data_IF_245357858440
#
_entry.id   IF_245357858440
#
_cell.length_a   1.000
_cell.length_b   1.000
_cell.length_c   1.000
_cell.angle_alpha   90.00
_cell.angle_beta   90.00
_cell.angle_gamma   90.00
#
_symmetry.space_group_name_H-M   'P 1'
#
loop_
_entity.id
_entity.type
_entity.pdbx_description
1 polymer ?
#
# COMPACT_ATOMS: atom_id res chain seq x y z
N UNK A 1 -22.93 23.82 33.56
CA UNK A 1 -21.69 23.77 32.65
C UNK A 1 -21.61 22.73 32.03
N UNK A 2 -21.68 23.02 30.63
CA UNK A 2 -21.64 22.06 29.39
C UNK A 2 -20.25 22.40 28.45
N UNK A 3 -19.23 21.91 28.70
CA UNK A 3 -17.99 22.07 27.97
C UNK A 3 -18.11 22.02 26.34
N UNK A 4 -17.90 22.88 25.98
CA UNK A 4 -16.75 23.02 24.76
C UNK A 4 -17.34 22.20 23.49
N UNK A 5 -17.37 23.03 22.58
CA UNK A 5 -17.45 22.88 20.63
C UNK A 5 -16.45 22.02 20.22
N UNK A 6 -17.09 21.13 20.22
CA UNK A 6 -16.13 19.58 19.11
C UNK A 6 -16.18 20.05 17.98
N UNK A 7 -15.54 21.00 17.28
CA UNK A 7 -15.17 21.22 15.49
C UNK A 7 -14.97 19.92 14.81
N UNK A 8 -16.50 18.94 14.80
CA UNK A 8 -16.37 17.89 13.74
C UNK A 8 -16.03 18.76 12.70
N UNK A 9 -14.84 18.40 11.99
CA UNK A 9 -14.56 18.30 10.95
C UNK A 9 -15.23 17.06 10.33
N UNK A 10 -15.59 16.94 8.86
CA UNK A 10 -16.27 15.81 8.16
C UNK A 10 -14.92 14.70 7.96
N UNK A 11 -14.67 13.64 7.86
CA UNK A 11 -13.95 12.52 8.20
C UNK A 11 -13.38 12.61 6.21
N UNK A 12 -13.74 13.39 5.64
CA UNK A 12 -13.58 13.45 3.92
C UNK A 12 -12.56 14.50 4.54
N UNK A 13 -13.46 15.88 4.95
CA UNK A 13 -11.86 16.71 5.03
C UNK A 13 -10.54 16.67 5.36
N UNK A 14 -10.96 16.09 6.62
CA UNK A 14 -9.34 15.25 7.30
C UNK A 14 -8.69 14.25 6.18
N UNK A 15 -9.36 13.59 5.72
CA UNK A 15 -8.47 12.86 5.07
C UNK A 15 -8.03 13.24 3.55
N UNK A 16 -8.77 14.16 2.71
CA UNK A 16 -8.24 15.11 1.39
C UNK A 16 -7.52 16.06 2.05
N UNK A 17 -7.62 16.77 3.00
CA UNK A 17 -6.12 17.03 3.63
C UNK A 17 -4.62 16.46 3.68
N UNK A 18 -4.94 15.59 4.37
CA UNK A 18 -4.13 14.07 5.03
C UNK A 18 -3.23 14.28 3.27
N UNK A 19 -4.14 14.03 2.53
CA UNK A 19 -3.52 13.33 1.13
C UNK A 19 -3.09 14.33 0.42
N UNK A 20 -3.19 15.85 0.33
CA UNK A 20 -2.98 17.38 -0.39
C UNK A 20 -1.37 17.27 0.22
N UNK A 21 -1.48 17.30 1.70
CA UNK A 21 0.10 17.54 2.04
C UNK A 21 1.19 16.47 2.02
N UNK A 22 0.35 14.89 1.84
CA UNK A 22 1.23 13.95 1.51
C UNK A 22 1.77 14.18 0.17
N UNK A 23 1.19 14.19 -0.89
CA UNK A 23 1.37 14.46 -2.06
C UNK A 23 2.60 15.99 -1.99
N UNK A 24 2.05 16.79 -1.51
CA UNK A 24 3.41 18.10 -1.52
C UNK A 24 4.23 17.53 -0.93
N UNK A 25 4.62 16.73 0.05
CA UNK A 25 5.85 16.39 0.36
C UNK A 25 6.69 15.47 -0.68
N UNK A 26 5.71 14.50 -0.97
CA UNK A 26 6.34 13.56 -2.22
C UNK A 26 7.01 14.45 -3.35
N UNK A 27 6.52 15.25 -3.84
CA UNK A 27 6.22 16.10 -4.83
C UNK A 27 7.41 17.19 -4.97
N UNK A 28 8.10 17.92 -3.17
CA UNK A 28 8.96 18.88 -3.02
C UNK A 28 10.06 17.55 -2.74
N UNK A 29 10.30 16.90 -2.18
CA UNK A 29 10.92 15.29 -1.88
C UNK A 29 11.82 15.46 -3.25
N UNK A 30 10.81 14.59 -4.02
CA UNK A 30 11.24 14.07 -5.22
C UNK A 30 12.30 15.68 -6.24
N UNK A 31 11.22 16.39 -6.39
CA UNK A 31 11.89 17.73 -7.25
C UNK A 31 13.02 17.74 -6.62
N UNK A 32 13.60 18.29 -5.47
CA UNK A 32 14.34 18.11 -4.50
C UNK A 32 15.71 17.52 -5.26
N UNK A 33 15.04 16.09 -4.94
CA UNK A 33 16.46 14.75 -5.44
C UNK A 33 16.69 14.63 -7.03
N UNK A 34 15.70 15.16 -7.87
CA UNK A 34 15.79 15.31 -9.26
C UNK A 34 16.73 16.66 -9.51
N UNK A 35 16.49 18.03 -8.67
CA UNK A 35 16.78 19.35 -9.04
C UNK A 35 18.25 19.46 -8.94
N UNK A 36 18.71 18.54 -7.29
CA UNK A 36 19.92 19.19 -6.75
C UNK A 36 20.57 17.75 -6.66
N UNK A 37 21.93 18.27 -7.39
CA UNK A 37 23.08 17.30 -6.85
C UNK A 37 22.49 16.43 -7.87
N UNK A 38 22.01 16.10 -9.00
CA UNK A 38 21.39 15.08 -10.32
C UNK A 38 22.76 14.02 -10.47
N UNK A 39 24.02 14.44 -10.90
CA UNK A 39 25.23 13.90 -10.98
C UNK A 39 26.20 13.58 -10.34
N UNK A 40 26.00 13.83 -9.31
CA UNK A 40 26.77 12.99 -8.18
C UNK A 40 26.94 11.63 -7.79
N UNK A 41 28.53 11.22 -8.23
CA UNK A 41 28.87 9.65 -7.88
C UNK A 41 28.61 9.42 -6.70
N UNK A 42 27.86 8.08 -6.17
CA UNK A 42 28.28 7.50 -4.67
C UNK A 42 29.25 7.29 -4.58
N UNK A 43 29.43 7.10 -3.37
CA UNK A 43 31.00 7.25 -2.45
C UNK A 43 31.09 5.97 -2.47
N UNK A 44 30.47 4.43 -2.12
CA UNK A 44 30.91 3.44 -2.21
C UNK A 44 31.15 2.91 -3.86
N UNK A 45 30.78 3.37 -5.02
CA UNK A 45 30.74 3.10 -6.00
C UNK A 45 30.65 3.71 -6.99
N UNK A 46 31.86 4.64 -7.81
CA UNK A 46 31.44 5.78 -8.35
C UNK A 46 30.52 5.21 -10.16
N UNK A 47 30.31 4.37 -9.98
CA UNK A 47 29.37 3.76 -11.74
C UNK A 47 28.20 4.22 -11.24
N UNK A 48 27.32 4.45 -10.01
CA UNK A 48 26.06 4.47 -9.05
C UNK A 48 26.19 6.28 -9.38
N UNK A 49 24.99 6.69 -9.37
CA UNK A 49 24.65 8.84 -9.25
C UNK A 49 23.74 8.56 -7.79
N UNK A 50 24.42 9.02 -7.18
CA UNK A 50 23.25 9.01 -5.15
C UNK A 50 23.12 11.01 -5.49
N UNK A 51 22.64 11.19 -6.11
CA UNK A 51 21.29 12.90 -6.24
C UNK A 51 21.83 12.92 -4.63
N UNK A 52 21.96 14.50 -4.07
CA UNK A 52 22.28 15.12 -3.05
C UNK A 52 20.86 14.61 -1.57
N UNK A 53 19.75 14.81 -2.21
CA UNK A 53 18.59 14.39 -1.28
C UNK A 53 18.19 12.84 -1.36
N UNK A 54 19.15 11.86 -2.28
CA UNK A 54 18.78 10.28 -1.91
C UNK A 54 18.47 9.83 -0.46
N UNK A 55 19.28 10.58 0.24
CA UNK A 55 18.65 10.17 1.49
C UNK A 55 17.38 10.60 1.93
N UNK A 56 16.70 11.56 1.83
CA UNK A 56 15.77 11.94 1.80
C UNK A 56 14.62 11.50 1.17
N UNK A 57 14.79 10.85 0.09
CA UNK A 57 13.79 10.10 -0.80
C UNK A 57 13.82 8.70 -0.03
N UNK A 58 15.08 8.23 0.92
CA UNK A 58 14.78 7.36 1.45
C UNK A 58 14.38 7.09 2.44
N UNK A 59 14.83 8.21 3.32
CA UNK A 59 13.63 8.22 4.66
C UNK A 59 11.95 8.34 3.87
N UNK A 60 11.64 9.56 3.47
CA UNK A 60 10.27 9.13 3.09
C UNK A 60 10.11 7.51 2.58
N UNK A 61 10.74 7.09 1.69
CA UNK A 61 9.91 5.55 1.60
C UNK A 61 9.89 4.94 2.63
N UNK A 62 10.73 4.97 3.66
CA UNK A 62 10.92 4.00 5.05
C UNK A 62 9.21 4.69 5.95
N UNK A 63 9.46 6.15 5.61
CA UNK A 63 8.22 6.52 6.32
C UNK A 63 6.50 6.19 6.10
N UNK A 64 6.53 6.26 5.15
CA UNK A 64 5.62 5.86 4.03
C UNK A 64 5.05 4.46 4.29
N UNK A 65 6.29 3.27 4.03
CA UNK A 65 6.16 1.95 4.40
C UNK A 65 5.61 1.88 5.86
N UNK A 66 6.30 2.36 6.96
CA UNK A 66 5.62 2.24 8.03
C UNK A 66 4.11 2.60 8.09
N UNK A 67 4.22 3.74 7.83
CA UNK A 67 2.69 4.27 7.96
C UNK A 67 1.92 3.67 6.99
N UNK A 68 1.81 2.94 6.30
CA UNK A 68 0.96 2.12 5.67
C UNK A 68 0.69 0.77 6.29
N UNK A 69 1.86 -0.17 6.94
CA UNK A 69 1.69 -0.83 7.91
C UNK A 69 1.20 -0.66 8.96
N UNK A 70 1.53 0.49 9.47
CA UNK A 70 0.66 0.54 10.37
C UNK A 70 -0.67 1.10 10.62
N UNK A 71 -0.88 1.80 9.34
CA UNK A 71 -2.69 2.10 9.20
C UNK A 71 -2.96 0.70 8.72
N UNK A 72 -2.56 -0.27 8.15
CA UNK A 72 -3.03 -1.69 7.77
C UNK A 72 -3.10 -2.23 9.08
N UNK A 73 -2.69 -2.38 9.89
CA UNK A 73 -2.69 -3.40 11.21
C UNK A 73 -3.79 -2.31 11.81
N UNK A 74 -3.92 -1.28 12.21
CA UNK A 74 -4.68 -0.81 12.77
C UNK A 74 -6.78 -1.07 11.92
N UNK A 75 -6.57 -1.25 10.84
CA UNK A 75 -7.75 -1.63 10.18
C UNK A 75 -8.17 -2.64 10.44
N UNK A 76 -6.84 -3.81 10.51
CA UNK A 76 -7.40 -5.13 10.71
C UNK A 76 -7.97 -4.80 12.45
N UNK A 77 -6.95 -4.22 13.45
CA UNK A 77 -7.39 -4.32 15.07
C UNK A 77 -8.92 -4.07 14.72
N UNK A 78 -9.30 -2.56 14.10
CA UNK A 78 -10.44 -2.07 14.33
C UNK A 78 -11.80 -3.24 14.06
N UNK A 79 -10.98 -3.36 12.91
CA UNK A 79 -12.44 -4.34 12.03
C UNK A 79 -13.00 -5.87 13.09
N UNK A 80 -11.47 -6.05 13.12
CA UNK A 80 -11.56 -7.47 14.47
C UNK A 80 -12.33 -6.26 15.72
N UNK A 81 -11.96 -5.69 16.14
CA UNK A 81 -11.94 -5.29 17.64
C UNK A 81 -13.78 -4.51 17.98
N UNK A 82 -13.49 -3.73 16.60
CA UNK A 82 -14.98 -3.17 17.04
C UNK A 82 -16.70 -3.45 16.42
N UNK A 83 -16.46 -5.13 15.87
CA UNK A 83 -17.11 -5.47 15.65
C UNK A 83 -18.24 -6.70 16.49
N UNK A 84 -18.60 -5.79 17.56
CA UNK A 84 -18.67 -7.09 19.15
C UNK A 84 -19.66 -7.99 18.46
N UNK A 85 -20.15 -9.05 19.42
CA UNK A 85 -20.76 -10.73 19.62
C UNK A 85 -21.62 -10.35 18.71
N UNK A 86 -22.74 -9.61 18.28
CA UNK A 86 -23.56 -9.75 18.00
C UNK A 86 -23.85 -9.66 16.35
N UNK A 87 -24.57 -11.07 15.67
CA UNK A 87 -24.47 -11.38 14.37
C UNK A 87 -25.04 -9.82 13.50
N UNK A 88 -23.93 -8.98 13.68
CA UNK A 88 -25.03 -7.65 12.64
C UNK A 88 -25.43 -7.96 11.29
N UNK A 89 -25.95 -8.74 10.86
CA UNK A 89 -26.87 -8.39 9.59
C UNK A 89 -27.31 -7.24 9.39
N UNK A 90 -26.32 -6.59 7.66
CA UNK A 90 -26.71 -5.12 7.90
C UNK A 90 -27.63 -5.36 6.22
N UNK A 91 -28.55 -5.24 6.01
CA UNK A 91 -29.57 -5.93 4.89
C UNK A 91 -29.88 -7.13 4.89
N UNK A 92 -29.77 -8.19 5.39
CA UNK A 92 -29.86 -9.59 5.48
C UNK A 92 -28.36 -10.18 4.74
N UNK A 93 -27.21 -9.41 5.03
CA UNK A 93 -25.93 -9.81 4.42
C UNK A 93 -25.15 -10.21 5.67
N UNK A 94 -24.47 -11.32 5.71
CA UNK A 94 -23.66 -11.44 7.32
C UNK A 94 -22.47 -10.99 7.20
N UNK A 95 -22.36 -9.62 7.31
CA UNK A 95 -21.55 -8.62 6.77
C UNK A 95 -19.68 -9.04 7.43
N UNK A 96 -19.93 -10.06 8.75
CA UNK A 96 -18.87 -10.52 9.59
C UNK A 96 -18.31 -11.37 8.65
N UNK A 97 -18.77 -12.46 7.93
CA UNK A 97 -17.98 -13.30 7.42
C UNK A 97 -17.64 -13.03 5.77
N UNK A 98 -17.91 -11.74 5.83
CA UNK A 98 -17.30 -11.04 4.12
C UNK A 98 -15.82 -10.89 4.34
N UNK A 99 -15.79 -9.99 5.64
CA UNK A 99 -14.94 -9.07 5.99
C UNK A 99 -13.86 -10.01 6.56
N UNK A 100 -14.00 -10.82 7.00
CA UNK A 100 -12.93 -12.27 7.35
C UNK A 100 -12.35 -13.40 6.28
N UNK A 101 -13.45 -13.20 5.64
CA UNK A 101 -13.30 -14.30 4.43
C UNK A 101 -12.53 -13.25 3.03
N UNK A 102 -12.48 -12.16 2.84
CA UNK A 102 -11.69 -11.14 2.30
C UNK A 102 -10.55 -10.77 2.65
N UNK A 103 -10.09 -10.60 3.93
CA UNK A 103 -9.12 -10.30 4.66
C UNK A 103 -8.08 -12.11 4.96
N UNK A 104 -8.74 -13.08 4.71
CA UNK A 104 -8.25 -14.41 4.83
C UNK A 104 -7.79 -15.08 3.36
N UNK A 105 -8.56 -14.04 2.33
CA UNK A 105 -8.28 -14.66 1.02
C UNK A 105 -6.85 -13.51 0.16
N UNK A 106 -6.95 -12.36 1.30
CA UNK A 106 -6.28 -11.90 1.31
C UNK A 106 -4.50 -12.20 1.29
N UNK A 107 -4.61 -12.34 2.69
CA UNK A 107 -3.68 -13.04 3.29
C UNK A 107 -2.98 -14.22 2.72
N UNK A 108 -4.01 -15.02 2.22
CA UNK A 108 -3.77 -16.38 1.43
C UNK A 108 -3.13 -15.99 0.77
N UNK A 109 -3.52 -15.06 -0.50
CA UNK A 109 -2.73 -15.06 -2.10
C UNK A 109 -1.66 -14.11 -1.73
N UNK A 110 -1.51 -13.22 -0.52
CA UNK A 110 -0.17 -12.91 -0.20
C UNK A 110 0.73 -14.10 0.10
N UNK A 111 0.99 -15.33 0.98
CA UNK A 111 1.57 -16.51 1.44
C UNK A 111 1.52 -17.25 0.35
N UNK A 112 0.38 -17.25 -0.35
CA UNK A 112 0.63 -18.39 -1.68
C UNK A 112 1.44 -17.68 -2.87
N UNK A 113 1.54 -16.74 -2.98
CA UNK A 113 2.91 -15.33 -4.22
C UNK A 113 4.35 -15.86 -3.47
N UNK A 114 4.07 -15.15 -1.87
CA UNK A 114 5.21 -15.95 -1.47
C UNK A 114 6.60 -17.05 -1.84
N UNK A 115 5.75 -17.93 -1.44
CA UNK A 115 5.92 -19.40 -1.16
C UNK A 115 6.11 -20.18 -3.00
N UNK A 116 5.48 -19.24 -3.85
CA UNK A 116 6.00 -19.39 -5.05
C UNK A 116 6.58 -18.02 -5.77
N UNK A 117 7.30 -17.53 -4.91
CA UNK A 117 7.87 -16.24 -5.26
C UNK A 117 9.18 -16.74 -5.74
N UNK A 118 10.15 -15.90 -6.80
CA UNK A 118 11.27 -16.28 -7.06
C UNK A 118 12.55 -15.93 -6.47
N UNK A 119 13.55 -16.18 -5.88
CA UNK A 119 14.75 -15.91 -5.30
C UNK A 119 15.92 -16.14 -6.43
N UNK A 120 15.54 -16.00 -7.98
CA UNK A 120 16.80 -15.73 -8.84
C UNK A 120 17.65 -14.27 -8.68
N UNK A 121 18.91 -14.50 -8.36
CA UNK A 121 19.76 -13.53 -8.35
C UNK A 121 19.11 -12.29 -9.54
N UNK A 122 19.11 -10.61 -9.31
CA UNK A 122 18.74 -10.38 -9.62
C UNK A 122 20.29 -8.88 -9.80
N UNK A 123 20.66 -8.84 -11.34
CA UNK A 123 21.38 -7.83 -11.61
C UNK A 123 21.29 -6.72 -11.93
N UNK A 124 21.33 -5.77 -11.10
CA UNK A 124 21.00 -4.30 -11.21
C UNK A 124 21.95 -3.28 -11.15
N UNK A 125 22.35 -2.47 -12.07
CA UNK A 125 23.26 -1.73 -12.52
C UNK A 125 24.67 -2.11 -12.29
N UNK A 126 24.58 -3.60 -12.43
CA UNK A 126 26.06 -4.37 -11.68
C UNK A 126 26.06 -4.92 -10.94
N UNK A 127 25.52 -4.70 -9.57
CA UNK A 127 25.18 -5.45 -8.53
C UNK A 127 24.16 -6.33 -8.56
N UNK A 128 24.78 -7.81 -8.47
CA UNK A 128 23.69 -8.81 -7.58
C UNK A 128 23.18 -9.19 -6.47
N UNK A 129 21.71 -8.53 -6.56
CA UNK A 129 20.94 -8.87 -5.52
C UNK A 129 20.94 -10.25 -5.39
N UNK A 130 21.30 -10.77 -4.25
CA UNK A 130 20.92 -12.51 -4.11
C UNK A 130 20.39 -13.01 -2.68
N UNK A 131 19.84 -11.95 -1.87
CA UNK A 131 18.89 -12.07 -0.59
C UNK A 131 17.57 -12.84 -0.91
N UNK A 132 17.64 -13.90 -1.54
CA UNK A 132 16.52 -14.89 -1.80
C UNK A 132 15.14 -14.42 -0.46
N UNK A 133 15.78 -13.91 0.32
CA UNK A 133 14.13 -13.31 1.12
C UNK A 133 13.60 -12.10 0.46
N UNK A 134 14.40 -11.20 0.26
CA UNK A 134 13.93 -9.87 -0.28
C UNK A 134 13.49 -9.91 -1.75
N UNK A 135 14.33 -10.32 -2.35
CA UNK A 135 13.84 -11.44 -3.67
C UNK A 135 12.15 -11.97 -3.82
N UNK A 136 11.91 -12.72 -2.68
CA UNK A 136 10.99 -13.28 -2.65
C UNK A 136 9.91 -12.54 -2.38
N UNK A 137 10.25 -11.37 -1.57
CA UNK A 137 9.36 -10.52 -1.31
C UNK A 137 8.80 -9.60 -2.16
N UNK A 138 9.44 -8.94 -2.72
CA UNK A 138 9.25 -8.01 -3.91
C UNK A 138 9.02 -8.76 -5.02
N UNK A 139 9.16 -9.99 -5.48
CA UNK A 139 8.44 -10.88 -6.20
C UNK A 139 6.74 -11.68 -5.75
N UNK A 140 6.64 -11.67 -4.52
CA UNK A 140 5.02 -11.56 -3.60
C UNK A 140 4.39 -10.63 -4.23
N UNK A 141 5.16 -9.23 -3.72
CA UNK A 141 4.12 -8.07 -4.32
C UNK A 141 3.31 -7.98 -5.52
N UNK A 142 4.31 -8.29 -6.37
CA UNK A 142 4.37 -8.71 -8.19
C UNK A 142 3.40 -9.22 -8.47
N UNK A 143 3.55 -10.07 -8.39
CA UNK A 143 2.72 -11.44 -8.66
C UNK A 143 1.27 -11.20 -7.88
N UNK A 144 1.40 -11.02 -6.65
CA UNK A 144 -0.07 -10.23 -6.03
C UNK A 144 -0.89 -9.18 -6.28
N UNK A 145 0.06 -8.37 -6.50
CA UNK A 145 -0.80 -6.64 -7.67
C UNK A 145 -1.40 -6.85 -9.12
N UNK A 146 -0.56 -7.92 -9.63
CA UNK A 146 -1.34 -8.76 -10.91
C UNK A 146 -2.02 -9.61 -11.02
N UNK A 147 -1.88 -10.46 -10.07
CA UNK A 147 -3.78 -11.11 -9.73
C UNK A 147 -4.47 -10.67 -9.41
N UNK A 148 -4.78 -9.45 -8.28
CA UNK A 148 -5.59 -8.49 -7.94
C UNK A 148 -6.01 -7.84 -9.36
N UNK A 149 -5.48 -7.06 -10.01
CA UNK A 149 -5.61 -6.45 -11.05
C UNK A 149 -6.51 -7.39 -11.76
N UNK A 150 -5.99 -8.63 -12.58
CA UNK A 150 -6.67 -9.50 -13.32
C UNK A 150 -8.46 -9.65 -12.66
N UNK A 151 -8.21 -9.97 -11.56
CA UNK A 151 -9.48 -9.94 -10.99
C UNK A 151 -10.51 -8.77 -10.99
N UNK A 152 -9.35 -7.50 -10.56
CA UNK A 152 -10.79 -6.47 -10.73
C UNK A 152 -11.12 -5.91 -11.49
N UNK A 153 -10.32 -6.18 -13.06
CA UNK A 153 -10.81 -5.61 -14.47
C UNK A 153 -12.12 -6.70 -14.66
N UNK A 154 -11.63 -8.18 -14.56
CA UNK A 154 -13.10 -8.82 -14.32
C UNK A 154 -14.28 -8.33 -13.90
N UNK A 155 -14.14 -8.56 -12.45
CA UNK A 155 -14.91 -7.50 -11.47
C UNK A 155 -15.66 -6.41 -12.38
N UNK A 156 -14.90 -5.52 -13.11
CA UNK A 156 -15.42 -4.04 -13.35
C UNK A 156 -16.32 -4.39 -14.45
N UNK A 157 -15.63 -5.24 -15.18
CA UNK A 157 -16.30 -5.67 -16.42
C UNK A 157 -18.04 -6.54 -16.59
N UNK A 158 -17.97 -7.30 -15.23
CA UNK A 158 -18.80 -8.23 -15.20
C UNK A 158 -19.83 -7.17 -14.22
N UNK A 159 -19.61 -6.16 -13.54
CA UNK A 159 -20.46 -5.35 -13.22
C UNK A 159 -21.31 -4.03 -13.98
N UNK A 160 -20.25 -3.51 -14.47
CA UNK A 160 -20.79 -2.59 -16.03
C UNK A 160 -21.79 -4.36 -16.77
N UNK A 161 -21.45 -5.03 -17.34
CA UNK A 161 -22.60 -5.82 -18.46
C UNK A 161 -24.21 -5.70 -17.35
N UNK A 162 -23.88 -5.82 -15.50
CA UNK A 162 -25.15 -6.13 -14.99
C UNK A 162 -25.75 -4.58 -15.12
N UNK A 163 -25.05 -3.34 -15.11
CA UNK A 163 -25.45 -2.28 -15.35
C UNK A 163 -26.31 -1.76 -16.44
N UNK A 164 -25.58 -2.34 -17.45
CA UNK A 164 -26.34 -1.76 -18.75
C UNK A 164 -27.23 -3.12 -18.94
N UNK A 165 -27.35 -4.36 -18.61
CA UNK A 165 -28.73 -4.95 -18.59
C UNK A 165 -29.63 -4.94 -17.85
N UNK A 166 -29.55 -4.23 -17.23
CA UNK A 166 -31.24 -3.33 -16.12
C UNK A 166 -31.42 -4.52 -14.41
N UNK A 167 -30.48 -5.18 -13.90
CA UNK A 167 -30.97 -6.08 -13.09
C UNK A 167 -29.87 -5.37 -11.86
#
# INVERSE_FOLDING_TARGET
MKPAFTHNWSTERISQRVFYVLIGVIVLVFGLFYLVGFDLPFIEDPAFKAPFFTGAVLVLMYLLLLGALCTAAWAVYTTLKKRGKGGRMDNNIPVKKLAYGMLFITLGLLVFTFLFGSTGAMLINGKDYTDAFWLRVADMFINTTAVLMVIAIGAAIFGATRYYLGR
#
